data_IF_974065967735
#
_entry.id   IF_974065967735
#
_cell.length_a   1.000
_cell.length_b   1.000
_cell.length_c   1.000
_cell.angle_alpha   90.00
_cell.angle_beta   90.00
_cell.angle_gamma   90.00
#
_symmetry.space_group_name_H-M   'P 1'
#
loop_
_entity.id
_entity.type
_entity.pdbx_description
1 polymer ?
#
# COMPACT_ATOMS: atom_id res chain seq x y z
N UNK A 1 -9.12 33.94 6.34
CA UNK A 1 -9.78 32.81 7.09
C UNK A 1 -8.55 31.78 7.13
N UNK A 2 -7.95 30.59 8.08
CA UNK A 2 -7.12 29.76 7.80
C UNK A 2 -7.70 28.49 7.38
N UNK A 3 -7.08 28.64 6.11
CA UNK A 3 -7.28 27.08 5.19
C UNK A 3 -6.54 25.79 6.15
N UNK A 4 -6.90 24.98 6.28
CA UNK A 4 -6.70 23.76 6.91
C UNK A 4 -6.21 22.60 6.09
N UNK A 5 -5.16 22.22 5.22
CA UNK A 5 -4.77 21.20 4.77
C UNK A 5 -4.55 20.29 5.69
N UNK A 6 -4.99 19.03 6.00
CA UNK A 6 -4.33 17.86 6.22
C UNK A 6 -5.33 16.80 5.29
N UNK A 7 -4.53 15.60 5.24
CA UNK A 7 -3.77 14.54 5.31
C UNK A 7 -4.05 13.82 6.09
N UNK A 8 -4.91 12.51 5.45
CA UNK A 8 -3.40 11.09 4.72
C UNK A 8 -3.69 10.54 3.47
N UNK A 9 -2.60 10.47 3.04
CA UNK A 9 -2.70 9.53 1.93
C UNK A 9 -2.65 8.16 2.62
N UNK A 10 -2.55 6.76 2.51
CA UNK A 10 -1.89 5.75 2.15
C UNK A 10 -3.12 4.81 0.78
N UNK A 11 -1.99 4.57 0.26
CA UNK A 11 -2.85 3.28 -0.51
C UNK A 11 -1.89 2.14 -0.10
N UNK A 12 -3.03 1.01 -0.07
CA UNK A 12 -3.24 0.08 0.25
C UNK A 12 -2.57 -0.57 1.52
N UNK A 13 -3.29 -0.85 2.49
CA UNK A 13 -4.65 -0.97 2.77
C UNK A 13 -5.31 -0.31 3.69
N UNK A 14 -6.78 -0.26 3.73
CA UNK A 14 -7.61 0.92 4.03
C UNK A 14 -7.70 2.25 3.66
N UNK A 15 -8.75 2.44 2.52
CA UNK A 15 -8.80 3.27 1.23
C UNK A 15 -10.33 3.73 2.08
N UNK A 16 -9.97 5.42 2.55
CA UNK A 16 -11.08 6.04 2.88
C UNK A 16 -11.72 6.50 4.18
N UNK A 17 -10.88 6.67 5.39
CA UNK A 17 -11.20 7.92 6.10
C UNK A 17 -11.53 9.11 5.10
N UNK A 18 -12.39 8.69 4.59
CA UNK A 18 -13.85 10.43 4.03
C UNK A 18 -13.83 10.26 2.91
N UNK A 19 -14.18 9.39 2.22
CA UNK A 19 -15.36 9.64 0.03
C UNK A 19 -16.63 9.60 1.04
N UNK A 20 -17.11 9.47 2.22
CA UNK A 20 -18.94 10.00 1.75
C UNK A 20 -18.89 11.05 1.00
N UNK A 21 -18.32 11.07 -0.21
CA UNK A 21 -18.98 11.89 -1.39
C UNK A 21 -18.93 11.27 -2.55
N UNK A 22 -19.85 10.74 -2.71
CA UNK A 22 -20.66 10.21 -3.60
C UNK A 22 -19.82 10.27 -5.07
N UNK A 23 -18.69 9.43 -5.68
CA UNK A 23 -18.75 9.12 -6.89
C UNK A 23 -20.74 9.25 -7.39
N UNK A 24 -21.03 10.16 -7.92
CA UNK A 24 -22.47 10.08 -8.58
C UNK A 24 -22.43 8.74 -9.59
N UNK A 25 -21.46 8.13 -9.67
CA UNK A 25 -21.17 6.92 -10.58
C UNK A 25 -20.14 5.92 -9.89
N UNK A 26 -20.75 4.80 -9.97
CA UNK A 26 -19.48 3.81 -9.60
C UNK A 26 -18.57 4.15 -10.84
N UNK A 27 -17.30 4.29 -11.03
CA UNK A 27 -16.11 4.06 -12.43
C UNK A 27 -17.13 3.52 -13.64
N UNK A 28 -18.04 4.11 -14.59
CA UNK A 28 -18.29 3.24 -15.61
C UNK A 28 -17.58 2.03 -16.35
N UNK A 29 -17.61 0.57 -15.64
CA UNK A 29 -16.78 -0.55 -15.95
C UNK A 29 -16.92 -0.52 -17.29
N UNK A 30 -16.28 -1.38 -17.87
CA UNK A 30 -16.39 -2.47 -18.95
C UNK A 30 -17.73 -3.34 -18.70
N UNK A 31 -18.11 -4.23 -19.75
CA UNK A 31 -19.23 -5.19 -19.72
C UNK A 31 -19.29 -6.31 -18.41
N UNK A 32 -17.81 -6.29 -17.94
CA UNK A 32 -17.94 -7.03 -16.11
C UNK A 32 -17.37 -6.15 -15.00
N UNK A 33 -17.71 -4.58 -15.23
CA UNK A 33 -17.42 -3.88 -14.22
C UNK A 33 -16.15 -3.61 -13.64
N UNK A 34 -14.96 -4.04 -14.16
CA UNK A 34 -13.53 -3.15 -13.97
C UNK A 34 -13.61 -1.93 -14.78
N UNK A 35 -13.03 -1.26 -14.22
CA UNK A 35 -12.74 -0.04 -14.92
C UNK A 35 -10.91 0.46 -14.06
N UNK A 36 -10.13 1.32 -14.93
CA UNK A 36 -8.87 1.69 -14.91
C UNK A 36 -8.81 2.06 -13.44
N UNK A 37 -7.84 1.98 -12.35
CA UNK A 37 -7.83 2.83 -11.39
C UNK A 37 -7.48 4.21 -11.48
N UNK A 38 -8.36 5.45 -10.83
CA UNK A 38 -8.03 6.34 -11.07
C UNK A 38 -6.52 6.81 -10.74
N UNK A 39 -6.08 8.23 -11.80
CA UNK A 39 -5.20 8.55 -11.81
C UNK A 39 -4.39 9.06 -9.95
N UNK A 40 -5.18 9.89 -9.80
CA UNK A 40 -5.05 10.34 -8.25
C UNK A 40 -4.41 8.95 -6.77
N UNK A 41 -5.46 7.88 -7.28
CA UNK A 41 -4.34 6.58 -6.67
C UNK A 41 -2.81 6.64 -6.69
N UNK A 42 -2.39 7.37 -7.59
CA UNK A 42 -0.65 7.31 -8.08
C UNK A 42 -0.03 8.44 -7.49
N UNK A 43 -0.86 9.23 -6.45
CA UNK A 43 -0.41 10.54 -5.84
C UNK A 43 0.33 9.97 -4.89
N UNK A 44 1.80 10.65 -4.71
CA UNK A 44 2.18 10.45 -3.10
C UNK A 44 1.77 10.58 -2.53
N UNK A 45 2.38 9.46 -1.12
CA UNK A 45 1.94 9.63 0.34
C UNK A 45 3.19 9.45 1.25
N UNK A 46 3.13 9.94 1.92
CA UNK A 46 4.16 10.15 3.09
C UNK A 46 3.86 8.87 4.10
N UNK A 47 4.75 8.18 4.69
CA UNK A 47 4.75 7.37 5.87
C UNK A 47 5.66 7.46 7.07
N UNK A 48 5.06 7.88 8.31
CA UNK A 48 6.42 8.18 9.29
C UNK A 48 6.83 6.75 10.31
N UNK A 49 7.68 6.18 9.31
CA UNK A 49 8.38 4.86 9.14
C UNK A 49 10.09 4.37 9.61
N UNK A 50 10.02 3.87 9.78
CA UNK A 50 11.63 3.48 9.41
C UNK A 50 12.93 4.55 9.85
N UNK A 51 12.49 5.12 10.92
CA UNK A 51 12.44 6.05 12.41
C UNK A 51 12.76 7.58 11.04
N UNK A 52 12.36 7.77 10.69
CA UNK A 52 12.08 8.41 8.86
C UNK A 52 10.22 8.84 8.57
N UNK A 53 11.13 10.00 7.62
CA UNK A 53 9.46 10.30 6.53
C UNK A 53 10.19 9.15 5.66
N UNK A 54 9.20 8.30 4.91
CA UNK A 54 9.48 7.77 3.94
C UNK A 54 7.96 7.82 2.92
N UNK A 55 8.28 8.27 1.65
CA UNK A 55 7.41 8.69 0.85
C UNK A 55 7.29 7.30 -0.69
N UNK A 56 6.39 7.09 -0.21
CA UNK A 56 5.57 6.35 -1.00
C UNK A 56 5.02 7.02 -2.50
N UNK A 57 5.56 6.63 -3.65
CA UNK A 57 5.03 6.91 -4.77
C UNK A 57 4.45 5.99 -5.96
N UNK A 58 3.44 6.29 -6.44
CA UNK A 58 3.23 5.06 -8.00
C UNK A 58 4.35 5.34 -9.25
N UNK A 59 4.99 4.37 -9.09
CA UNK A 59 6.05 4.09 -10.30
C UNK A 59 5.44 4.00 -11.62
N UNK A 60 6.10 3.49 -12.54
CA UNK A 60 6.23 3.43 -14.11
C UNK A 60 5.10 2.44 -14.30
N UNK A 61 4.98 1.40 -13.57
CA UNK A 61 3.70 0.23 -13.90
C UNK A 61 2.50 0.44 -13.09
N UNK A 62 1.23 0.68 -14.08
CA UNK A 62 0.23 1.62 -13.86
C UNK A 62 -1.00 1.21 -14.47
N UNK A 63 -1.04 -0.27 -14.25
CA UNK A 63 -2.34 -1.33 -15.47
C UNK A 63 -3.25 -1.90 -14.15
N UNK A 64 -3.13 -1.31 -13.48
CA UNK A 64 -4.06 -1.90 -12.12
C UNK A 64 -6.05 -0.76 -12.31
N UNK A 65 -6.77 -2.19 -12.74
CA UNK A 65 -8.49 -2.68 -12.32
C UNK A 65 -8.81 -2.39 -11.52
N UNK A 66 -9.97 -1.43 -10.98
CA UNK A 66 -11.00 -1.90 -9.39
C UNK A 66 -12.36 -2.18 -10.42
N UNK A 67 -12.92 -2.45 -8.94
CA UNK A 67 -14.35 -3.31 -9.05
C UNK A 67 -14.62 -3.01 -7.94
N UNK A 68 -16.27 -2.05 -7.51
CA UNK A 68 -16.69 -1.28 -6.63
C UNK A 68 -18.33 -2.38 -6.76
N UNK A 69 -18.51 -2.82 -5.56
CA UNK A 69 -20.48 -2.87 -5.39
C UNK A 69 -20.43 -2.15 -4.44
N UNK A 70 -21.36 -1.64 -4.02
CA UNK A 70 -22.37 -1.97 -2.62
C UNK A 70 -23.51 -3.01 -2.56
N UNK A 71 -23.08 -3.65 -1.16
CA UNK A 71 -24.00 -4.80 -1.06
C UNK A 71 -25.34 -4.61 -1.27
N UNK A 72 -26.31 -5.80 -0.50
CA UNK A 72 -27.52 -5.51 0.07
C UNK A 72 -27.68 -5.12 1.60
N UNK A 73 -26.42 -5.18 2.31
CA UNK A 73 -26.36 -4.65 4.13
C UNK A 73 -25.56 -3.14 3.96
N UNK A 74 -25.61 -2.33 3.16
CA UNK A 74 -24.89 -0.98 2.29
C UNK A 74 -23.50 -1.34 2.97
N UNK A 75 -22.97 -2.45 3.27
CA UNK A 75 -21.32 -2.68 3.17
C UNK A 75 -20.87 -2.39 0.92
N UNK A 76 -19.42 -2.07 1.53
CA UNK A 76 -18.98 -1.87 0.10
C UNK A 76 -18.17 -2.82 -0.25
N UNK A 77 -17.59 -3.50 -1.25
CA UNK A 77 -16.81 -4.42 -1.56
C UNK A 77 -16.03 -3.97 -2.60
N UNK A 78 -14.51 -3.87 -2.80
CA UNK A 78 -13.84 -3.09 -3.89
C UNK A 78 -12.78 -4.00 -4.21
N UNK A 79 -12.67 -4.74 -4.89
CA UNK A 79 -11.36 -5.67 -6.13
C UNK A 79 -10.23 -4.89 -6.60
N UNK A 80 -9.12 -5.38 -6.18
CA UNK A 80 -7.79 -4.66 -7.44
C UNK A 80 -7.35 -5.74 -8.25
N UNK A 81 -7.05 -5.41 -9.33
CA UNK A 81 -6.15 -6.33 -9.67
C UNK A 81 -5.30 -5.61 -11.30
N UNK A 82 -3.81 -6.19 -11.36
CA UNK A 82 -3.59 -5.71 -12.37
C UNK A 82 -2.14 -5.63 -12.09
N UNK A 83 -1.20 -5.14 -13.16
CA UNK A 83 0.47 -4.69 -12.80
C UNK A 83 0.22 -3.20 -11.80
N UNK A 84 0.88 -3.18 -10.99
CA UNK A 84 1.40 -1.98 -10.44
C UNK A 84 2.51 -1.83 -9.45
N UNK A 85 3.23 -1.10 -9.47
CA UNK A 85 4.32 -0.87 -8.76
C UNK A 85 4.97 0.91 -8.19
N UNK A 86 5.26 0.43 -7.09
CA UNK A 86 5.77 1.35 -6.14
C UNK A 86 7.30 2.29 -6.17
N UNK A 87 7.44 3.51 -6.17
CA UNK A 87 8.48 3.62 -5.54
C UNK A 87 8.55 4.28 -4.06
N UNK A 88 9.67 3.94 -3.60
CA UNK A 88 9.72 4.34 -2.17
C UNK A 88 10.99 5.10 -1.50
N UNK A 89 11.02 5.86 -1.26
CA UNK A 89 12.39 7.15 -0.96
C UNK A 89 12.20 7.36 0.94
N UNK A 90 13.19 7.40 1.48
CA UNK A 90 13.28 7.44 2.41
C UNK A 90 13.88 9.12 2.36
N UNK A 91 13.56 9.85 3.40
CA UNK A 91 14.00 11.24 3.14
C UNK A 91 14.80 11.53 4.35
N UNK A 92 15.49 11.13 5.48
CA UNK A 92 16.94 11.27 6.07
C UNK A 92 17.93 11.54 4.94
N UNK A 93 18.20 10.29 4.30
CA UNK A 93 18.98 9.92 3.31
C UNK A 93 19.09 9.64 1.84
N UNK A 94 17.77 9.59 1.12
CA UNK A 94 17.79 9.50 -0.03
C UNK A 94 17.94 8.29 -0.35
N UNK A 95 17.83 7.23 0.70
CA UNK A 95 17.74 5.77 0.22
C UNK A 95 16.03 5.60 -0.83
N UNK A 96 16.13 4.70 -2.02
CA UNK A 96 15.12 4.97 -2.88
C UNK A 96 15.35 2.81 -3.14
N UNK A 97 14.01 2.55 -3.13
CA UNK A 97 13.52 1.30 -3.90
C UNK A 97 12.79 2.12 -4.92
N UNK A 98 13.22 1.29 -6.15
CA UNK A 98 12.53 1.92 -7.74
C UNK A 98 11.91 0.41 -8.15
N UNK A 99 10.44 0.88 -8.53
CA UNK A 99 9.60 -0.07 -9.22
C UNK A 99 9.14 -1.22 -8.19
N UNK A 100 8.99 -1.49 -6.99
CA UNK A 100 8.41 -2.48 -6.40
C UNK A 100 7.33 -2.73 -6.42
N UNK A 101 7.38 -4.33 -6.75
CA UNK A 101 6.13 -5.14 -7.50
C UNK A 101 4.85 -4.96 -6.25
N UNK A 102 4.15 -4.59 -6.60
CA UNK A 102 2.67 -4.88 -5.94
C UNK A 102 1.72 -5.23 -6.08
N UNK A 103 1.70 -5.66 -7.68
CA UNK A 103 0.68 -6.41 -8.76
C UNK A 103 -0.06 -7.47 -8.16
N UNK A 104 0.06 -8.05 -6.71
CA UNK A 104 -1.21 -8.46 -5.97
C UNK A 104 -2.72 -8.62 -6.20
N UNK A 105 -3.03 -9.50 -6.33
CA UNK A 105 -4.73 -9.38 -6.27
C UNK A 105 -5.32 -8.83 -5.08
N UNK A 106 -6.27 -7.95 -4.19
CA UNK A 106 -6.74 -7.61 -3.35
C UNK A 106 -8.09 -7.19 -3.53
N UNK A 107 -8.81 -7.48 -2.34
CA UNK A 107 -10.19 -7.02 -1.76
C UNK A 107 -9.98 -6.30 -0.91
N UNK A 108 -11.09 -5.11 -0.72
CA UNK A 108 -11.65 -4.90 1.28
C UNK A 108 -12.96 -4.52 0.83
N UNK A 109 -13.55 -4.73 2.14
CA UNK A 109 -14.64 -5.28 2.39
C UNK A 109 -15.06 -3.94 3.60
N UNK A 110 -15.81 -2.80 3.17
CA UNK A 110 -16.01 -1.69 4.18
C UNK A 110 -17.16 -2.19 4.96
N UNK A 111 -17.69 -2.00 6.06
CA UNK A 111 -18.71 -2.11 6.97
C UNK A 111 -19.68 -0.78 6.50
N UNK A 112 -20.84 -0.87 6.33
CA UNK A 112 -21.97 0.04 5.82
C UNK A 112 -22.04 1.60 6.69
N UNK A 113 -21.15 1.66 8.00
CA UNK A 113 -20.87 2.59 8.67
C UNK A 113 -19.08 3.07 9.14
N UNK A 114 -18.51 2.33 8.17
CA UNK A 114 -17.34 2.78 8.07
C UNK A 114 -16.08 2.43 9.25
N UNK A 115 -16.83 1.48 10.12
CA UNK A 115 -15.96 1.27 11.35
C UNK A 115 -15.24 0.16 11.07
N UNK A 116 -15.33 -0.87 10.04
CA UNK A 116 -14.76 -2.28 9.83
C UNK A 116 -14.63 -1.92 8.60
N UNK A 117 -13.24 -2.73 8.25
CA UNK A 117 -12.73 -2.66 6.99
C UNK A 117 -12.34 -4.56 6.70
N UNK A 118 -12.53 -5.23 6.20
CA UNK A 118 -11.88 -6.44 6.50
C UNK A 118 -10.89 -6.68 4.96
N UNK A 119 -9.84 -6.97 4.52
CA UNK A 119 -8.70 -6.71 3.84
C UNK A 119 -8.03 -8.21 3.54
N UNK A 120 -7.92 -8.53 2.34
CA UNK A 120 -7.24 -9.91 1.88
C UNK A 120 -6.35 -8.95 0.21
N UNK A 121 -5.29 -9.64 1.36
CA UNK A 121 -4.21 -9.31 0.04
C UNK A 121 -3.39 -10.51 -0.92
N UNK A 122 -2.86 -11.07 -1.83
CA UNK A 122 -2.72 -11.91 -2.41
C UNK A 122 -1.33 -11.99 -3.53
N UNK A 123 -0.47 -12.78 -3.48
CA UNK A 123 0.53 -12.01 -4.09
C UNK A 123 1.40 -10.92 -3.69
N UNK A 124 2.23 -9.99 -4.66
CA UNK A 124 3.06 -9.16 -4.49
C UNK A 124 2.22 -7.92 -3.62
N UNK A 125 2.48 -7.61 -2.88
CA UNK A 125 1.72 -6.61 -1.30
C UNK A 125 2.81 -6.39 -0.82
N UNK A 126 2.49 -4.77 -0.46
CA UNK A 126 2.78 -3.83 0.25
C UNK A 126 1.75 -3.66 1.89
N UNK A 127 2.51 -3.99 3.09
CA UNK A 127 1.75 -3.79 4.45
C UNK A 127 2.52 -2.58 5.32
N UNK A 128 2.12 -1.85 5.93
CA UNK A 128 2.68 -1.17 6.74
C UNK A 128 2.19 -1.19 8.06
N UNK A 129 2.40 -0.77 9.54
CA UNK A 129 2.41 -0.25 10.57
C UNK A 129 2.77 0.72 10.86
N UNK A 130 2.03 1.80 10.82
CA UNK A 130 2.31 3.34 11.17
C UNK A 130 1.95 3.53 12.55
N UNK A 131 0.53 3.18 13.56
CA UNK A 131 0.24 3.13 14.25
C UNK A 131 0.66 2.31 15.55
N UNK A 132 0.38 3.01 16.65
CA UNK A 132 1.12 1.69 17.63
C UNK A 132 -0.38 0.95 18.08
N UNK A 133 -1.72 0.76 17.56
CA UNK A 133 -2.07 -0.40 17.38
C UNK A 133 -1.84 -1.47 16.32
N UNK A 134 -1.68 -0.84 15.12
CA UNK A 134 -0.75 -1.83 13.59
C UNK A 134 0.82 -2.33 14.48
N UNK A 135 1.15 -1.55 14.86
CA UNK A 135 2.70 -2.22 15.28
C UNK A 135 2.91 -3.02 16.32
N UNK A 136 1.20 -2.82 17.18
CA UNK A 136 1.07 -4.24 17.88
C UNK A 136 0.89 -5.65 17.36
N UNK A 137 -0.34 -5.18 16.56
CA UNK A 137 -0.04 -6.68 15.90
C UNK A 137 0.79 -7.35 15.00
N UNK A 138 1.82 -6.19 14.28
CA UNK A 138 3.34 -6.95 13.73
C UNK A 138 3.85 -7.29 14.29
N UNK A 139 3.89 -6.69 16.41
CA UNK A 139 4.84 -7.34 16.83
C UNK A 139 4.41 -8.80 17.41
N UNK A 140 3.07 -9.34 17.33
CA UNK A 140 2.37 -9.75 17.75
C UNK A 140 2.50 -11.36 16.57
N UNK A 141 3.05 -10.48 15.18
CA UNK A 141 2.77 -11.58 14.43
C UNK A 141 4.34 -12.07 14.08
N UNK A 142 5.29 -11.13 14.58
CA UNK A 142 6.63 -11.47 14.37
C UNK A 142 6.96 -11.27 13.16
N UNK A 143 6.06 -9.91 12.58
CA UNK A 143 6.24 -9.39 11.54
C UNK A 143 7.41 -7.80 11.23
N UNK A 144 7.81 -7.47 10.14
CA UNK A 144 8.14 -6.07 9.74
C UNK A 144 7.18 -5.41 9.96
N UNK A 145 7.24 -3.69 10.63
CA UNK A 145 6.61 -2.98 10.62
C UNK A 145 6.41 -2.22 8.69
N UNK A 146 7.21 -2.49 8.11
CA UNK A 146 6.64 -2.15 6.40
C UNK A 146 7.49 -3.48 5.66
N UNK A 147 6.87 -4.24 5.70
CA UNK A 147 6.79 -5.60 5.16
C UNK A 147 6.44 -5.50 3.48
N UNK A 148 7.63 -6.02 2.55
CA UNK A 148 6.79 -6.77 1.64
C UNK A 148 7.04 -8.38 1.16
N UNK A 149 6.21 -9.05 0.32
CA UNK A 149 6.37 -10.32 -0.35
C UNK A 149 5.51 -10.15 -1.44
N UNK A 150 6.21 -11.26 -2.02
CA UNK A 150 5.98 -11.80 -3.47
C UNK A 150 4.99 -13.21 -3.60
N UNK A 151 4.86 -13.56 -2.70
CA UNK A 151 4.28 -15.08 -2.52
C UNK A 151 3.11 -14.93 -1.61
N UNK A 152 1.73 -15.66 -1.13
CA UNK A 152 1.65 -15.35 0.03
C UNK A 152 -0.12 -14.68 0.05
N UNK A 153 -0.73 -15.19 0.89
CA UNK A 153 -1.63 -13.75 1.07
C UNK A 153 -2.00 -13.65 2.79
N UNK A 154 -2.32 -12.15 3.34
CA UNK A 154 -2.68 -11.92 4.00
C UNK A 154 -3.90 -11.34 4.51
N UNK A 155 -4.98 -11.99 5.27
CA UNK A 155 -6.06 -11.56 5.81
C UNK A 155 -5.95 -10.54 6.75
N UNK A 156 -6.46 -9.02 7.01
CA UNK A 156 -6.45 -8.48 7.88
C UNK A 156 -7.80 -8.24 8.44
N UNK A 157 -8.25 -7.97 9.37
CA UNK A 157 -9.53 -6.89 10.21
C UNK A 157 -8.79 -5.62 10.54
N UNK A 158 -9.69 -4.55 10.70
CA UNK A 158 -9.46 -3.80 11.07
C UNK A 158 -10.46 -3.01 11.36
N UNK A 159 -10.57 -2.31 12.74
CA UNK A 159 -11.34 -1.25 13.57
C UNK A 159 -11.50 0.08 13.05
N UNK A 160 -11.80 1.09 12.62
CA UNK A 160 -11.54 2.69 12.13
C UNK A 160 -12.30 3.49 12.65
N UNK A 161 -11.63 4.65 12.92
CA UNK A 161 -12.41 5.78 13.03
C UNK A 161 -12.81 6.44 11.61
N UNK A 162 -13.97 6.20 11.33
CA UNK A 162 -14.40 6.67 10.18
C UNK A 162 -13.83 8.38 9.47
N UNK A 163 -14.23 8.97 10.81
CA UNK A 163 -13.87 10.37 10.99
C UNK A 163 -12.25 10.70 10.07
N UNK A 164 -11.21 9.86 10.70
CA UNK A 164 -10.00 10.12 10.32
C UNK A 164 -9.44 9.39 9.59
N UNK A 165 -9.75 7.53 9.71
CA UNK A 165 -9.65 6.54 8.94
C UNK A 165 -8.34 5.68 9.66
N UNK A 166 -8.08 6.62 10.73
CA UNK A 166 -7.10 5.63 11.94
C UNK A 166 -7.58 4.53 12.26
N UNK A 167 -6.67 3.28 12.36
CA UNK A 167 -7.05 1.61 12.82
C UNK A 167 -7.60 2.30 14.76
N UNK A 168 -8.38 1.97 15.41
CA UNK A 168 -8.55 1.23 16.29
C UNK A 168 -8.28 0.35 17.21
N UNK A 169 -8.36 -0.50 15.96
CA UNK A 169 -7.84 -2.55 16.70
C UNK A 169 -7.41 -2.89 15.29
N UNK A 170 -6.46 -3.75 15.10
CA UNK A 170 -6.11 -4.50 13.98
C UNK A 170 -6.13 -5.88 14.56
N UNK A 171 -6.23 -7.17 13.65
CA UNK A 171 -6.25 -8.26 14.15
C UNK A 171 -5.98 -8.92 12.19
N UNK A 172 -4.56 -9.20 12.73
CA UNK A 172 -4.42 -10.49 11.65
C UNK A 172 -4.94 -11.44 11.49
N UNK A 173 -6.02 -11.75 10.89
CA UNK A 173 -6.59 -13.22 10.78
C UNK A 173 -6.20 -14.55 10.14
N UNK A 174 -5.48 -14.33 9.12
CA UNK A 174 -4.80 -15.23 8.43
C UNK A 174 -3.41 -14.40 7.97
N UNK A 175 -2.39 -15.17 7.79
CA UNK A 175 -1.03 -14.82 7.66
C UNK A 175 -0.52 -16.27 6.78
N UNK A 176 -0.30 -16.46 5.50
CA UNK A 176 -0.33 -17.08 4.79
C UNK A 176 1.54 -16.92 3.74
N UNK A 177 2.28 -16.47 4.35
CA UNK A 177 3.42 -15.66 3.84
C UNK A 177 4.43 -16.59 4.73
N UNK A 178 5.34 -17.23 3.66
CA UNK A 178 6.82 -17.93 4.39
C UNK A 178 7.46 -16.79 5.45
N UNK A 179 7.57 -17.09 6.23
CA UNK A 179 9.09 -16.21 7.13
C UNK A 179 10.35 -15.74 6.40
N UNK A 180 10.38 -16.77 5.30
CA UNK A 180 11.88 -16.39 4.24
C UNK A 180 11.21 -15.73 2.86
N UNK A 181 10.04 -15.42 2.87
CA UNK A 181 10.14 -14.93 1.76
C UNK A 181 9.03 -13.43 2.05
N UNK A 182 9.00 -13.16 3.52
CA UNK A 182 8.90 -11.59 4.41
C UNK A 182 10.07 -10.70 4.05
N UNK A 183 10.27 -9.50 3.64
CA UNK A 183 11.07 -8.59 3.44
C UNK A 183 10.66 -7.36 3.94
N UNK A 184 11.65 -7.09 4.81
CA UNK A 184 11.99 -5.98 5.96
C UNK A 184 12.53 -5.10 4.70
N UNK A 185 11.60 -4.10 4.76
CA UNK A 185 11.84 -2.67 3.91
C UNK A 185 13.06 -1.58 3.96
N UNK A 186 12.67 -1.57 5.62
CA UNK A 186 13.42 -0.47 6.55
C UNK A 186 14.79 -1.20 6.25
N UNK A 187 14.93 -2.54 6.65
CA UNK A 187 16.44 -3.07 6.65
C UNK A 187 17.19 -2.76 4.86
N UNK A 188 16.00 -3.45 3.95
CA UNK A 188 16.36 -2.58 2.54
C UNK A 188 16.98 -1.34 2.31
N UNK A 189 15.95 0.00 2.64
CA UNK A 189 16.54 0.75 3.01
C UNK A 189 17.77 1.49 3.60
N UNK A 190 18.04 0.79 4.74
CA UNK A 190 19.55 1.00 5.26
C UNK A 190 20.47 0.33 4.25
N UNK A 191 20.22 -1.10 3.45
CA UNK A 191 21.49 -1.63 3.23
C UNK A 191 21.80 -0.63 1.71
N UNK A 192 20.94 0.23 1.35
CA UNK A 192 20.58 0.91 0.11
C UNK A 192 21.43 2.36 0.43
N UNK A 193 21.36 2.79 1.81
CA UNK A 193 22.00 4.00 2.43
C UNK A 193 23.33 3.60 2.40
N UNK A 194 23.59 2.46 2.97
CA UNK A 194 25.15 2.05 3.13
C UNK A 194 25.78 1.96 1.88
N UNK A 195 25.22 1.66 0.66
CA UNK A 195 26.04 1.11 -0.27
C UNK A 195 25.58 1.78 -1.57
N UNK A 196 25.57 3.38 -1.24
CA UNK A 196 24.48 3.96 -2.67
C UNK A 196 25.82 3.35 -4.93
N UNK A 197 26.38 2.61 -4.56
CA UNK A 197 27.11 2.50 -5.15
C UNK A 197 27.02 1.47 -6.26
N UNK A 198 26.06 0.47 -5.69
CA UNK A 198 25.46 -0.30 -7.19
C UNK A 198 24.19 -0.22 -8.04
N UNK A 199 23.50 1.04 -7.44
CA UNK A 199 22.68 1.36 -8.66
C UNK A 199 22.76 2.19 -9.61
N UNK A 200 23.91 2.49 -10.12
CA UNK A 200 24.56 3.73 -10.84
C UNK A 200 25.17 3.24 -12.12
N UNK A 201 25.70 2.02 -11.92
CA UNK A 201 26.80 1.71 -13.25
C UNK A 201 26.30 0.62 -13.93
N UNK A 202 25.33 0.58 -15.21
CA UNK A 202 25.21 0.01 -16.47
C UNK A 202 25.30 0.59 -17.39
N UNK A 203 25.22 2.16 -17.30
CA UNK A 203 25.39 3.21 -18.68
C UNK A 203 26.58 3.20 -18.40
N UNK A 204 27.87 2.78 -18.76
CA UNK A 204 29.06 3.28 -19.69
C UNK A 204 30.62 2.08 -19.57
N UNK A 205 30.70 1.17 -20.01
CA UNK A 205 31.87 0.45 -20.24
C UNK A 205 31.58 -0.26 -21.65
N UNK A 206 31.15 0.53 -22.43
CA UNK A 206 31.49 0.05 -24.04
C UNK A 206 33.03 0.94 -24.30
N UNK A 207 34.18 0.14 -24.31
CA UNK A 207 34.82 0.07 -25.68
C UNK A 207 36.18 0.78 -25.01
N UNK A 208 37.16 0.47 -24.85
CA UNK A 208 38.78 0.40 -24.92
C UNK A 208 39.48 -1.13 -25.66
N UNK A 209 39.37 -0.85 -27.05
CA UNK A 209 39.78 -1.30 -27.98
C UNK A 209 41.09 -1.04 -29.09
N UNK A 210 42.60 -1.13 -28.87
CA UNK A 210 43.75 -0.75 -29.09
C UNK A 210 43.54 -0.07 -30.19
#
# INVERSE_FOLDING_TARGET
MRKVLAGTAAAAVVLSGGAVSAAEDPAAGGDDGWAPVPEEYWAPFDLDICGSTVTVTGGDVREAEVRIEVLDDGSTFTEYRGGQSVDITRRSDGATIDELDISGDTWELVSADGTEVLVELEGPSLVWAVNDVERADADEAGQPYFLHYEEGTVLLRLEVDPATGESLAADTLRADVAEEDEVDLCAVLDEVAADPGDARDDSGRGERDD
#
